data_IF_618672471135
#
_entry.id   IF_618672471135
#
_cell.length_a   1.000
_cell.length_b   1.000
_cell.length_c   1.000
_cell.angle_alpha   90.00
_cell.angle_beta   90.00
_cell.angle_gamma   90.00
#
_symmetry.space_group_name_H-M   'P 1'
#
loop_
_entity.id
_entity.type
_entity.pdbx_description
1 polymer ?
#
# COMPACT_ATOMS: atom_id res chain seq x y z
N UNK A 1 4.07 23.75 -0.49
CA UNK A 1 3.89 22.87 -0.22
C UNK A 1 3.55 21.83 -1.26
N UNK A 2 3.67 20.31 -1.24
CA UNK A 2 3.81 19.57 -2.28
C UNK A 2 2.35 19.32 -2.98
N UNK A 3 2.51 19.66 -4.20
CA UNK A 3 1.10 19.79 -4.89
C UNK A 3 0.63 18.09 -5.27
N UNK A 4 -0.28 17.52 -4.76
CA UNK A 4 -0.28 16.16 -5.52
C UNK A 4 -0.94 16.23 -6.91
N UNK A 5 -0.54 15.26 -7.70
CA UNK A 5 -0.66 15.56 -8.99
C UNK A 5 -2.44 16.01 -9.34
N UNK A 6 -2.90 16.36 -10.03
CA UNK A 6 -4.58 16.95 -10.07
C UNK A 6 -4.94 15.60 -10.38
N UNK A 7 -4.60 14.14 -11.34
CA UNK A 7 -5.26 13.35 -11.93
C UNK A 7 -5.09 12.50 -10.56
N UNK A 8 -4.81 12.55 -9.17
CA UNK A 8 -4.12 11.72 -8.18
C UNK A 8 -5.23 12.46 -6.80
N UNK A 9 -6.01 13.87 -6.70
CA UNK A 9 -7.04 14.13 -6.33
C UNK A 9 -7.77 13.32 -5.14
N UNK A 10 -8.68 12.46 -6.84
CA UNK A 10 -9.37 11.77 -5.75
C UNK A 10 -8.84 10.43 -5.33
N UNK A 11 -8.02 9.96 -5.74
CA UNK A 11 -7.35 9.23 -4.85
C UNK A 11 -7.04 9.65 -3.78
N UNK A 12 -6.52 10.72 -3.55
CA UNK A 12 -6.05 11.13 -2.15
C UNK A 12 -7.51 11.32 -1.32
N UNK A 13 -8.58 11.69 -1.63
CA UNK A 13 -10.07 11.33 -0.85
C UNK A 13 -10.41 10.10 -1.10
N UNK A 14 -10.15 9.16 -1.64
CA UNK A 14 -10.91 8.16 -1.36
C UNK A 14 -10.08 7.54 -0.09
N UNK A 15 -8.44 7.50 -0.36
CA UNK A 15 -7.51 6.62 0.84
C UNK A 15 -7.41 7.70 2.21
N UNK A 16 -7.51 9.22 2.16
CA UNK A 16 -7.79 9.80 3.37
C UNK A 16 -8.88 8.87 4.28
N UNK A 17 -10.22 8.59 3.45
CA UNK A 17 -11.24 8.35 4.39
C UNK A 17 -11.51 7.28 5.15
N UNK A 18 -10.11 6.34 5.16
CA UNK A 18 -10.16 5.77 6.01
C UNK A 18 -9.04 5.71 7.40
N UNK A 19 -9.31 6.90 7.73
CA UNK A 19 -7.96 7.46 8.76
C UNK A 19 -7.49 6.86 9.40
N UNK A 20 -7.50 6.54 10.59
CA UNK A 20 -6.79 6.17 11.99
C UNK A 20 -7.86 3.99 11.73
N UNK A 21 -8.42 4.18 11.49
CA UNK A 21 -9.04 2.86 11.45
C UNK A 21 -8.56 1.85 10.15
N UNK A 22 -7.96 2.50 8.94
CA UNK A 22 -6.76 2.13 8.22
C UNK A 22 -5.96 1.11 8.93
N UNK A 23 -5.20 1.83 9.84
CA UNK A 23 -3.95 0.52 10.86
C UNK A 23 -4.45 -0.97 11.40
N UNK A 24 -6.02 -0.92 11.52
CA UNK A 24 -6.53 -2.28 11.29
C UNK A 24 -5.95 -2.65 10.05
N UNK A 25 -6.44 -2.91 8.83
CA UNK A 25 -6.00 -3.13 7.94
C UNK A 25 -4.36 -3.40 7.64
N UNK A 26 -3.54 -2.07 7.93
CA UNK A 26 -1.88 -2.38 8.21
C UNK A 26 -2.07 -3.51 9.27
N UNK A 27 -1.96 -3.86 9.93
CA UNK A 27 -2.07 -4.73 11.25
C UNK A 27 -2.02 -6.34 10.44
N UNK A 28 -3.61 -6.00 10.12
CA UNK A 28 -3.48 -7.65 8.78
C UNK A 28 -2.79 -8.19 7.80
N UNK A 29 -1.54 -7.30 7.41
CA UNK A 29 -0.49 -7.25 6.78
C UNK A 29 0.68 -7.33 7.54
N UNK A 30 0.77 -7.01 8.39
CA UNK A 30 1.96 -6.57 9.68
C UNK A 30 3.27 -7.94 9.12
N UNK A 31 3.13 -8.96 8.87
CA UNK A 31 4.02 -10.10 8.38
C UNK A 31 4.86 -9.62 7.10
N UNK A 32 4.00 -9.42 6.12
CA UNK A 32 4.56 -8.67 4.87
C UNK A 32 5.21 -7.38 5.01
N UNK A 33 4.76 -6.42 5.94
CA UNK A 33 5.39 -5.70 6.22
C UNK A 33 7.15 -5.33 6.91
N UNK A 34 6.82 -6.56 7.60
CA UNK A 34 8.03 -6.80 8.39
C UNK A 34 9.34 -7.27 7.51
N UNK A 35 8.86 -8.31 6.37
CA UNK A 35 9.50 -8.90 5.58
C UNK A 35 10.09 -7.88 4.94
N UNK A 36 9.71 -6.98 3.97
CA UNK A 36 9.90 -5.63 3.53
C UNK A 36 11.21 -5.09 4.18
N UNK A 37 10.59 -4.53 5.27
CA UNK A 37 11.56 -3.57 6.63
C UNK A 37 12.82 -4.57 6.63
N UNK A 38 12.84 -5.88 7.24
CA UNK A 38 13.86 -6.66 7.24
C UNK A 38 14.90 -7.20 5.79
N UNK A 39 13.89 -7.40 4.69
CA UNK A 39 14.76 -7.09 2.92
C UNK A 39 15.36 -5.55 2.86
N UNK A 40 14.88 -4.67 3.56
CA UNK A 40 15.73 -2.91 3.20
C UNK A 40 17.13 -3.13 3.90
N UNK A 41 17.17 -3.91 5.11
CA UNK A 41 18.19 -3.94 6.14
C UNK A 41 18.42 -2.57 6.70
N UNK A 42 17.38 -1.92 7.49
CA UNK A 42 17.77 -0.30 7.80
C UNK A 42 19.02 -0.12 8.94
N UNK A 43 19.85 0.59 8.66
CA UNK A 43 21.42 0.92 9.47
C UNK A 43 20.88 1.88 10.39
N UNK A 44 21.26 2.29 11.69
CA UNK A 44 21.40 3.69 12.40
C UNK A 44 21.97 4.25 11.55
N UNK A 45 21.20 6.10 11.17
CA UNK A 45 21.69 7.15 10.94
C UNK A 45 21.29 6.93 9.08
N UNK A 46 21.00 6.19 8.58
CA UNK A 46 20.93 5.92 7.36
C UNK A 46 19.22 7.17 7.07
N UNK A 47 19.37 7.57 5.57
CA UNK A 47 18.11 8.45 5.51
C UNK A 47 17.60 7.55 4.67
N UNK A 48 16.29 7.15 5.13
CA UNK A 48 15.10 6.20 4.77
C UNK A 48 13.77 6.95 4.00
N UNK A 49 13.22 6.40 3.44
CA UNK A 49 12.09 6.85 2.57
C UNK A 49 11.04 6.02 2.39
N UNK A 50 9.81 6.17 2.93
CA UNK A 50 8.72 5.16 3.64
C UNK A 50 7.28 6.13 2.16
N UNK A 51 7.11 5.47 0.81
CA UNK A 51 6.40 5.58 -0.19
C UNK A 51 5.01 4.98 -0.10
N UNK A 52 4.09 5.89 0.11
CA UNK A 52 2.34 5.55 0.58
C UNK A 52 2.75 4.89 1.60
N UNK A 53 2.93 5.16 2.86
CA UNK A 53 3.42 5.14 4.02
C UNK A 53 2.32 4.84 4.96
N UNK A 54 0.53 5.11 4.29
CA UNK A 54 -0.36 5.33 5.04
C UNK A 54 -0.28 5.34 6.65
N UNK A 55 -0.58 4.28 7.37
CA UNK A 55 -0.78 4.49 8.65
C UNK A 55 0.69 4.71 9.26
N UNK A 56 1.46 4.61 8.90
CA UNK A 56 3.28 4.11 9.30
C UNK A 56 3.94 3.15 9.65
N UNK A 57 3.18 1.86 9.19
CA UNK A 57 3.66 0.93 10.46
C UNK A 57 5.08 0.20 9.37
N UNK A 58 5.95 0.54 8.12
CA UNK A 58 7.18 0.65 7.96
C UNK A 58 7.92 1.89 8.50
N UNK A 59 7.52 2.99 8.62
CA UNK A 59 7.95 3.85 8.76
C UNK A 59 8.94 3.85 10.34
N UNK A 60 7.82 3.33 11.68
CA UNK A 60 8.22 3.24 12.75
C UNK A 60 8.89 2.09 13.14
N UNK A 61 9.04 0.96 12.03
CA UNK A 61 10.40 0.17 11.80
C UNK A 61 11.24 0.32 11.53
N UNK A 62 11.26 0.90 10.82
CA UNK A 62 12.75 1.58 10.16
C UNK A 62 13.30 2.65 11.02
N UNK A 63 12.54 3.39 12.02
CA UNK A 63 12.97 4.48 12.73
C UNK A 63 13.38 3.77 14.09
N UNK A 64 12.28 2.82 14.56
CA UNK A 64 13.05 1.88 15.53
C UNK A 64 14.27 0.82 15.27
N UNK A 65 14.92 0.82 13.94
CA UNK A 65 16.13 0.55 13.92
C UNK A 65 16.99 1.71 13.78
N UNK A 66 16.98 3.20 14.15
CA UNK A 66 17.83 4.11 14.09
C UNK A 66 18.22 4.85 12.79
N UNK A 67 16.72 4.69 11.75
CA UNK A 67 17.21 5.41 10.71
C UNK A 67 16.26 6.72 10.51
N UNK A 68 16.52 7.46 10.13
CA UNK A 68 15.95 8.90 9.85
C UNK A 68 14.91 8.92 8.96
N UNK A 69 13.88 8.89 9.01
CA UNK A 69 12.59 8.50 8.48
C UNK A 69 12.12 9.50 8.15
N UNK A 70 11.58 9.68 6.36
CA UNK A 70 10.99 10.38 5.87
C UNK A 70 9.27 9.48 5.48
N UNK A 71 8.24 9.60 6.07
CA UNK A 71 7.43 8.62 5.38
C UNK A 71 6.26 9.75 4.25
N UNK A 72 5.98 9.16 3.12
CA UNK A 72 5.35 10.43 2.72
C UNK A 72 3.65 9.70 2.06
N UNK A 73 2.54 9.73 1.88
CA UNK A 73 1.11 9.41 1.59
C UNK A 73 0.71 10.78 0.53
N UNK A 74 0.12 11.04 -0.11
CA UNK A 74 -1.39 11.79 -0.29
C UNK A 74 -2.19 11.87 0.53
N UNK A 75 -2.51 10.99 1.14
CA UNK A 75 -3.97 10.61 2.41
C UNK A 75 -3.55 11.66 3.29
N UNK A 76 -3.94 12.35 3.70
CA UNK A 76 -3.25 13.36 4.58
C UNK A 76 -4.12 12.73 6.05
N UNK A 77 -5.54 12.05 5.95
CA UNK A 77 -6.19 11.61 6.89
C UNK A 77 -5.53 10.12 7.65
N UNK A 78 -4.51 9.54 6.89
CA UNK A 78 -4.20 8.70 7.14
C UNK A 78 -2.71 8.87 7.53
N UNK A 79 -1.33 10.04 7.10
CA UNK A 79 -0.31 10.43 7.99
C UNK A 79 -1.13 11.34 9.44
N UNK A 80 -2.34 11.56 9.47
CA UNK A 80 -2.89 12.29 11.04
C UNK A 80 -2.89 10.90 11.48
N UNK A 81 -3.18 10.07 11.52
CA UNK A 81 -2.86 8.63 12.09
C UNK A 81 -1.41 8.09 12.42
N UNK A 82 -0.54 8.17 11.30
CA UNK A 82 0.57 7.89 11.46
C UNK A 82 1.43 8.62 12.06
N UNK A 83 1.16 10.28 12.42
CA UNK A 83 2.18 11.24 12.95
C UNK A 83 1.42 11.24 14.75
N UNK A 84 0.27 10.44 14.59
CA UNK A 84 -0.35 10.11 16.34
C UNK A 84 0.60 9.42 16.72
N UNK A 85 0.26 7.81 16.25
CA UNK A 85 0.82 6.56 16.46
C UNK A 85 2.25 6.43 16.76
N UNK A 86 3.15 7.29 16.19
CA UNK A 86 4.44 7.85 15.86
C UNK A 86 4.92 8.83 17.43
N UNK A 87 4.06 9.55 17.43
CA UNK A 87 4.15 10.19 18.97
C UNK A 87 4.23 9.22 20.51
N UNK A 88 2.92 8.42 20.27
CA UNK A 88 2.35 7.35 21.26
C UNK A 88 3.66 6.91 21.17
N UNK A 89 4.19 6.52 20.29
CA UNK A 89 5.79 5.32 20.49
C UNK A 89 7.06 6.76 21.00
N UNK A 90 6.86 7.21 21.11
CA UNK A 90 7.93 8.05 20.95
C UNK A 90 9.24 8.32 19.71
N UNK A 91 8.94 7.99 18.97
CA UNK A 91 9.26 8.65 17.61
C UNK A 91 9.46 9.25 16.85
N UNK A 92 10.23 9.75 16.49
CA UNK A 92 10.91 10.83 15.22
C UNK A 92 10.62 10.51 14.19
N UNK A 93 9.68 10.84 13.28
CA UNK A 93 9.09 10.33 12.02
C UNK A 93 8.98 12.09 11.64
N UNK A 94 9.42 12.25 10.28
CA UNK A 94 9.13 13.66 9.56
C UNK A 94 7.71 13.01 8.54
N UNK A 95 6.68 13.14 8.82
CA UNK A 95 5.37 12.42 7.40
C UNK A 95 5.06 13.57 6.97
N UNK A 96 4.74 13.46 5.32
CA UNK A 96 4.53 14.95 4.72
C UNK A 96 3.80 14.12 3.60
N UNK A 97 2.95 15.28 2.71
CA UNK A 97 2.25 14.91 1.83
C UNK A 97 2.87 14.37 0.89
N UNK A 98 3.25 13.90 0.09
CA UNK A 98 3.37 13.65 -1.00
C UNK A 98 3.19 12.58 -2.32
N UNK A 99 3.02 12.78 -3.64
CA UNK A 99 2.82 12.32 -4.52
C UNK A 99 3.69 11.24 -4.75
N UNK A 100 4.15 10.35 -5.06
CA UNK A 100 5.11 9.00 -5.52
C UNK A 100 4.79 9.12 -6.77
N UNK A 101 4.55 10.23 -7.63
CA UNK A 101 4.45 10.37 -9.01
C UNK A 101 5.45 11.72 -9.28
N UNK A 102 5.67 12.17 -8.29
CA UNK A 102 5.97 13.49 -8.54
C UNK A 102 6.74 14.19 -6.63
N UNK A 103 7.84 13.69 -6.58
CA UNK A 103 8.40 13.79 -5.17
C UNK A 103 9.22 14.88 -4.90
N UNK A 104 9.06 15.77 -4.16
CA UNK A 104 9.77 17.52 -3.76
C UNK A 104 11.31 16.71 -3.35
N UNK A 105 11.99 15.93 -3.02
CA UNK A 105 12.94 15.24 -2.97
C UNK A 105 14.05 15.45 -4.42
N UNK A 106 15.30 15.87 -3.46
CA UNK A 106 16.66 15.85 -4.52
C UNK A 106 16.76 14.45 -4.88
N UNK A 107 17.40 14.85 -5.88
CA UNK A 107 18.58 13.51 -6.34
C UNK A 107 18.93 12.68 -5.84
N UNK A 108 19.57 11.56 -5.46
CA UNK A 108 20.01 10.40 -4.75
C UNK A 108 20.05 11.54 -3.23
N UNK A 109 18.74 11.34 -2.62
CA UNK A 109 18.68 12.16 -1.35
C UNK A 109 18.68 10.89 -0.62
N UNK A 110 18.09 9.72 -0.77
CA UNK A 110 18.47 8.58 0.38
C UNK A 110 19.22 7.69 0.01
N UNK A 111 19.33 6.90 1.05
CA UNK A 111 20.09 5.50 1.40
C UNK A 111 19.38 4.61 0.91
N UNK A 112 18.08 4.29 0.95
CA UNK A 112 17.02 3.44 0.82
C UNK A 112 15.49 4.07 0.49
N UNK A 113 14.50 2.87 -0.07
CA UNK A 113 13.17 3.70 0.23
C UNK A 113 12.77 1.96 0.02
N UNK A 114 11.34 2.41 0.66
CA UNK A 114 10.66 1.19 1.02
C UNK A 114 9.23 1.59 0.58
N UNK A 115 8.55 0.89 0.21
CA UNK A 115 6.59 1.03 -0.61
C UNK A 115 5.71 -0.20 0.04
N UNK A 116 5.34 -0.62 0.94
CA UNK A 116 4.28 -1.46 1.53
C UNK A 116 2.99 -1.25 0.99
N UNK A 117 2.73 -2.17 -0.59
CA UNK A 117 1.19 -2.21 -0.83
C UNK A 117 0.90 -0.91 -1.77
N UNK A 118 1.52 0.23 -1.13
CA UNK A 118 1.28 1.31 -1.82
C UNK A 118 1.89 2.14 -3.52
N UNK A 119 2.95 1.83 -4.15
CA UNK A 119 3.18 1.99 -5.06
C UNK A 119 2.36 1.32 -5.61
N UNK A 120 2.02 0.06 -6.01
CA UNK A 120 1.19 -0.51 -6.70
C UNK A 120 -0.12 -0.13 -6.81
N UNK A 121 -0.74 1.67 -6.60
CA UNK A 121 -1.91 1.57 -6.63
C UNK A 121 -1.73 3.59 -7.20
N UNK A 122 -0.46 3.25 -8.09
CA UNK A 122 -0.51 5.04 -8.19
C UNK A 122 -1.18 4.77 -10.34
N UNK A 123 -1.51 6.12 -10.20
CA UNK A 123 -1.75 6.29 -11.68
C UNK A 123 -0.96 5.66 -12.77
N UNK A 124 0.17 6.39 -12.92
CA UNK A 124 1.45 6.26 -13.36
C UNK A 124 2.38 5.27 -13.17
N UNK A 125 2.45 4.23 -13.41
CA UNK A 125 3.56 3.49 -12.78
C UNK A 125 4.71 3.68 -12.92
N UNK A 126 5.08 4.06 -14.97
CA UNK A 126 6.25 4.66 -15.48
C UNK A 126 6.92 6.06 -14.54
N UNK A 127 6.31 6.95 -14.11
CA UNK A 127 6.52 8.02 -13.23
C UNK A 127 6.96 7.36 -12.05
N UNK A 128 6.17 6.69 -11.36
CA UNK A 128 6.45 6.86 -9.92
C UNK A 128 7.85 5.87 -10.01
N UNK A 129 7.99 4.65 -10.76
CA UNK A 129 9.42 3.94 -10.66
C UNK A 129 10.27 4.84 -11.25
N UNK A 130 10.10 6.24 -12.31
CA UNK A 130 11.37 6.99 -12.51
C UNK A 130 11.32 8.05 -11.39
N UNK A 131 10.71 8.36 -10.28
CA UNK A 131 10.97 9.12 -9.06
C UNK A 131 11.66 7.78 -8.05
N UNK A 132 10.99 7.24 -7.46
CA UNK A 132 11.89 5.75 -7.17
C UNK A 132 13.31 5.51 -7.95
N UNK A 133 13.40 5.93 -8.74
CA UNK A 133 15.22 5.39 -9.19
C UNK A 133 15.75 6.66 -9.33
N UNK A 134 15.37 7.92 -8.94
CA UNK A 134 15.60 9.57 -8.70
C UNK A 134 16.28 9.57 -7.68
N UNK A 135 15.28 9.32 -6.63
CA UNK A 135 15.63 9.48 -4.96
C UNK A 135 16.68 8.81 -4.85
N UNK A 136 16.82 7.44 -5.40
CA UNK A 136 17.80 6.31 -4.43
C UNK A 136 19.12 6.51 -5.36
N UNK A 137 20.06 7.05 -4.07
CA UNK A 137 21.64 6.98 -4.67
C UNK A 137 21.72 5.73 -5.06
N UNK A 138 22.97 6.28 -5.70
CA UNK A 138 24.00 5.32 -6.52
C UNK A 138 24.60 3.73 -5.25
N UNK A 139 24.10 2.74 -5.27
CA UNK A 139 24.18 1.78 -4.05
C UNK A 139 22.96 1.80 -3.29
N UNK A 140 22.37 2.44 -3.19
CA UNK A 140 21.28 2.30 -2.37
C UNK A 140 20.15 1.39 -2.89
N UNK A 141 19.08 1.38 -1.88
CA UNK A 141 18.39 0.26 -2.05
C UNK A 141 16.80 0.18 -2.12
N UNK A 142 16.00 0.17 -2.99
CA UNK A 142 14.61 -0.27 -3.09
C UNK A 142 14.36 -1.56 -2.55
N UNK A 143 13.22 -1.62 -1.80
CA UNK A 143 12.15 -2.36 -1.30
C UNK A 143 10.58 -2.25 -1.40
N UNK A 144 10.25 -3.27 -2.51
CA UNK A 144 8.16 -3.03 -2.64
C UNK A 144 7.66 -4.42 -1.92
N UNK A 145 6.51 -4.08 -1.57
CA UNK A 145 5.42 -5.39 -1.14
C UNK A 145 4.42 -4.86 -2.04
N UNK A 146 3.93 -6.37 -2.77
CA UNK A 146 3.18 -5.71 -3.88
C UNK A 146 2.29 -7.21 -3.93
N UNK A 147 0.92 -6.84 -4.07
CA UNK A 147 -0.20 -7.83 -4.44
C UNK A 147 0.36 -9.04 -5.13
N UNK A 148 -0.05 -10.32 -5.23
CA UNK A 148 0.68 -11.22 -6.68
C UNK A 148 -0.89 -11.11 -7.85
N UNK A 149 -0.72 -11.41 -9.12
CA UNK A 149 -1.96 -11.45 -9.64
C UNK A 149 -3.28 -12.74 -9.60
N UNK A 150 -2.39 -13.70 -8.94
CA UNK A 150 -3.19 -14.73 -7.95
C UNK A 150 -2.99 -14.68 -6.99
N UNK A 151 -3.03 -13.57 -5.88
CA UNK A 151 -3.60 -13.64 -5.01
C UNK A 151 -5.21 -13.50 -4.03
N UNK A 152 -5.54 -13.99 -3.45
CA UNK A 152 -6.82 -14.04 -3.05
C UNK A 152 -7.32 -12.67 -2.81
N UNK A 153 -6.58 -11.89 -2.50
CA UNK A 153 -6.89 -10.49 -2.43
C UNK A 153 -7.47 -9.80 -3.83
N UNK A 154 -6.97 -10.28 -5.25
CA UNK A 154 -7.08 -9.56 -6.36
C UNK A 154 -8.41 -10.63 -6.51
N UNK A 155 -9.06 -11.87 -6.01
CA UNK A 155 -10.44 -12.19 -5.89
C UNK A 155 -10.96 -12.03 -5.24
N UNK A 156 -11.22 -10.74 -4.08
CA UNK A 156 -11.85 -9.75 -3.27
C UNK A 156 -12.13 -9.00 -3.92
N UNK A 157 -11.38 -8.52 -5.20
CA UNK A 157 -11.51 -7.38 -6.02
C UNK A 157 -12.63 -7.56 -6.82
N UNK A 158 -12.86 -8.79 -7.60
CA UNK A 158 -13.78 -9.44 -8.47
C UNK A 158 -15.04 -9.27 -7.69
N UNK A 159 -15.03 -9.85 -6.50
CA UNK A 159 -16.36 -9.89 -5.60
C UNK A 159 -16.97 -8.11 -5.75
N UNK A 160 -15.75 -7.13 -5.62
CA UNK A 160 -16.72 -6.04 -5.48
C UNK A 160 -16.74 -5.34 -7.33
N UNK A 161 -16.17 -5.64 -8.45
CA UNK A 161 -16.00 -4.94 -9.56
C UNK A 161 -17.38 -5.13 -10.26
N UNK A 162 -18.87 -6.14 -10.02
CA UNK A 162 -20.18 -5.76 -9.94
C UNK A 162 -20.92 -4.60 -9.50
N UNK A 163 -20.05 -3.80 -8.50
CA UNK A 163 -20.64 -2.94 -7.75
C UNK A 163 -20.00 -1.48 -7.81
N UNK A 164 -18.83 -1.63 -8.50
CA UNK A 164 -18.48 -0.55 -8.85
C UNK A 164 -19.28 0.00 -9.93
N UNK A 165 -19.07 1.60 -10.65
CA UNK A 165 -19.44 2.36 -11.43
C UNK A 165 -19.11 2.30 -12.57
N UNK A 166 -19.69 2.29 -13.93
CA UNK A 166 -19.02 1.67 -15.32
C UNK A 166 -18.04 2.53 -15.49
N UNK A 167 -17.24 2.64 -15.90
CA UNK A 167 -16.49 3.70 -16.74
C UNK A 167 -16.86 4.50 -17.78
N UNK A 168 -16.30 5.90 -17.62
CA UNK A 168 -16.83 6.49 -18.31
C UNK A 168 -16.77 6.10 -20.11
N UNK A 169 -17.54 6.30 -21.00
CA UNK A 169 -17.54 5.86 -22.90
C UNK A 169 -16.85 6.40 -23.36
N UNK A 170 -15.46 5.29 -23.84
CA UNK A 170 -14.26 5.78 -24.31
C UNK A 170 -12.91 5.87 -23.24
N UNK A 171 -13.05 5.73 -21.70
CA UNK A 171 -11.96 5.61 -20.74
C UNK A 171 -11.56 4.47 -20.82
N UNK A 172 -9.76 5.14 -20.73
CA UNK A 172 -9.16 4.33 -21.29
C UNK A 172 -8.72 3.56 -19.52
N UNK A 173 -8.84 2.15 -19.28
CA UNK A 173 -8.85 1.55 -17.99
C UNK A 173 -7.35 2.33 -17.31
N UNK A 174 -7.56 2.14 -15.93
CA UNK A 174 -6.57 2.82 -14.82
C UNK A 174 -5.49 1.48 -15.00
N UNK A 175 -4.15 1.24 -14.90
CA UNK A 175 -3.42 0.52 -15.00
C UNK A 175 -4.19 -0.74 -13.79
N UNK A 176 -3.26 -1.90 -13.49
CA UNK A 176 -3.88 -2.70 -12.64
C UNK A 176 -2.86 -2.50 -11.53
N UNK A 177 -3.15 -2.79 -10.17
CA UNK A 177 -2.74 -2.32 -9.43
C UNK A 177 -1.79 -3.97 -9.37
N UNK A 178 -2.50 -4.71 -9.30
CA UNK A 178 -1.73 -6.03 -9.27
C UNK A 178 -0.61 -6.46 -10.28
N UNK A 179 -0.75 -5.71 -11.69
CA UNK A 179 0.99 -5.60 -12.59
C UNK A 179 1.87 -5.83 -11.93
N UNK A 180 2.25 -4.43 -10.47
CA UNK A 180 3.68 -4.72 -9.97
C UNK A 180 3.66 -5.91 -8.98
N UNK A 181 3.00 -6.60 -9.58
CA UNK A 181 2.80 -8.29 -8.43
C UNK A 181 3.20 -8.94 -9.53
N UNK A 182 4.29 -8.96 -10.48
CA UNK A 182 5.10 -9.53 -11.44
C UNK A 182 6.45 -9.45 -11.75
N UNK A 183 7.08 -10.53 -11.76
CA UNK A 183 8.34 -9.91 -12.13
C UNK A 183 9.08 -9.04 -13.11
N UNK A 184 7.77 -9.91 -14.40
CA UNK A 184 8.45 -9.18 -15.88
C UNK A 184 8.07 -7.56 -15.59
N UNK A 185 7.14 -7.18 -14.88
CA UNK A 185 6.65 -5.80 -15.38
C UNK A 185 7.47 -4.54 -14.32
N UNK A 186 7.77 -5.48 -13.13
CA UNK A 186 8.61 -4.65 -12.02
C UNK A 186 9.75 -4.46 -13.18
N UNK A 187 10.71 -5.66 -13.75
CA UNK A 187 11.59 -5.60 -14.44
C UNK A 187 11.51 -4.31 -15.78
N UNK A 188 10.15 -4.46 -16.38
CA UNK A 188 9.94 -3.39 -17.33
C UNK A 188 10.21 -1.73 -16.80
N UNK A 189 9.63 -1.54 -15.46
CA UNK A 189 9.71 -0.33 -14.67
C UNK A 189 11.15 0.07 -14.19
N UNK A 190 11.64 -0.91 -13.17
CA UNK A 190 12.83 -0.49 -12.76
C UNK A 190 14.47 -1.34 -12.96
N UNK A 191 14.29 -2.23 -14.15
CA UNK A 191 15.38 -3.00 -14.80
C UNK A 191 16.27 -2.31 -14.92
N UNK A 192 16.20 -1.16 -15.80
CA UNK A 192 17.07 -0.16 -16.15
C UNK A 192 17.60 0.65 -15.13
N UNK A 193 17.32 0.51 -13.49
CA UNK A 193 17.56 1.41 -12.76
C UNK A 193 18.58 0.66 -11.78
N UNK A 194 18.23 -0.52 -11.46
CA UNK A 194 18.04 -1.31 -10.37
C UNK A 194 18.69 -2.76 -10.85
N UNK A 195 19.41 -3.30 -9.86
CA UNK A 195 19.69 -4.98 -9.95
C UNK A 195 18.55 -5.70 -8.69
N UNK A 196 17.85 -6.12 -9.66
CA UNK A 196 16.38 -6.54 -9.18
C UNK A 196 16.60 -7.89 -8.50
N UNK A 197 15.97 -8.48 -7.44
CA UNK A 197 15.48 -9.94 -6.95
C UNK A 197 14.11 -9.54 -6.25
N UNK A 198 13.58 -10.95 -6.25
CA UNK A 198 12.29 -11.27 -6.28
C UNK A 198 12.34 -12.12 -4.99
N UNK A 199 11.53 -12.06 -3.98
CA UNK A 199 10.83 -13.30 -3.09
C UNK A 199 9.69 -13.26 -2.80
N UNK A 200 8.76 -14.27 -2.70
CA UNK A 200 7.35 -14.32 -2.25
C UNK A 200 6.90 -14.69 -1.30
N UNK A 201 5.59 -14.52 -0.46
CA UNK A 201 5.50 -14.80 0.54
C UNK A 201 3.82 -14.99 0.97
N UNK A 202 3.41 -15.52 2.24
CA UNK A 202 1.96 -15.72 2.24
C UNK A 202 1.45 -14.77 3.30
N UNK A 203 0.93 -13.91 3.51
CA UNK A 203 0.52 -13.25 4.99
C UNK A 203 -0.51 -13.36 5.19
N UNK A 204 -1.10 -14.09 6.26
CA UNK A 204 -2.41 -14.71 6.65
C UNK A 204 -3.47 -13.44 7.41
N UNK A 205 -4.29 -12.80 6.90
CA UNK A 205 -5.02 -12.14 7.95
C UNK A 205 -5.96 -13.28 8.49
N UNK A 206 -6.71 -13.05 9.82
CA UNK A 206 -7.07 -13.46 10.88
C UNK A 206 -7.95 -12.86 11.48
N UNK A 207 -9.53 -12.85 11.51
CA UNK A 207 -10.64 -12.53 11.82
C UNK A 207 -11.87 -13.45 12.14
N UNK A 208 -12.86 -12.81 13.33
CA UNK A 208 -13.64 -13.99 13.85
C UNK A 208 -14.27 -14.70 12.59
N UNK A 209 -15.02 -13.92 11.85
CA UNK A 209 -15.88 -14.07 10.34
C UNK A 209 -15.70 -13.07 9.30
N UNK A 210 -16.54 -13.56 8.37
CA UNK A 210 -16.55 -12.27 7.25
C UNK A 210 -17.02 -11.14 7.66
N UNK A 211 -18.07 -10.82 8.56
CA UNK A 211 -18.84 -9.62 8.83
C UNK A 211 -17.81 -8.77 9.51
N UNK A 212 -16.52 -9.46 10.69
CA UNK A 212 -15.87 -8.66 10.89
C UNK A 212 -14.89 -8.19 9.93
N UNK A 213 -14.76 -8.90 8.60
CA UNK A 213 -13.72 -8.14 7.68
C UNK A 213 -14.25 -7.45 7.02
N UNK A 214 -16.03 -7.26 7.01
CA UNK A 214 -16.77 -6.31 6.18
C UNK A 214 -16.86 -5.25 6.76
N UNK A 215 -16.95 -5.05 8.35
CA UNK A 215 -16.98 -3.95 9.34
C UNK A 215 -15.39 -3.28 9.12
N UNK A 216 -14.03 -3.88 9.05
CA UNK A 216 -13.05 -3.23 8.55
C UNK A 216 -12.78 -2.78 7.86
N UNK A 217 -13.08 -3.07 6.35
CA UNK A 217 -12.92 -2.83 4.82
C UNK A 217 -13.90 -1.97 4.51
N UNK A 218 -15.37 -1.87 5.36
CA UNK A 218 -16.19 -0.73 4.84
C UNK A 218 -16.00 0.03 5.98
N UNK A 219 -15.66 0.70 6.55
CA UNK A 219 -14.82 1.42 7.66
C UNK A 219 -13.38 2.21 7.59
N UNK A 220 -12.59 1.53 7.37
CA UNK A 220 -11.20 1.97 7.26
C UNK A 220 -10.52 1.60 6.36
N UNK A 221 -10.86 0.68 5.25
CA UNK A 221 -10.39 0.91 3.72
C UNK A 221 -11.07 1.45 2.26
N UNK A 222 -10.37 2.76 2.64
CA UNK A 222 -10.86 3.86 1.89
C UNK A 222 -11.70 3.16 0.23
N UNK A 223 -11.60 2.99 -0.30
CA UNK A 223 -11.73 2.01 -1.79
C UNK A 223 -12.86 1.16 -1.46
N UNK A 224 -13.36 0.59 -0.34
CA UNK A 224 -14.40 -0.22 0.07
C UNK A 224 -16.00 0.78 0.55
N UNK A 225 -14.96 1.37 1.74
CA UNK A 225 -15.34 2.54 2.36
C UNK A 225 -16.45 3.58 1.54
N UNK A 226 -16.05 3.78 0.49
CA UNK A 226 -16.47 5.19 -0.47
C UNK A 226 -17.28 3.96 -1.28
N UNK A 227 -16.96 3.01 -1.72
CA UNK A 227 -17.69 1.92 -2.61
C UNK A 227 -19.26 1.92 -1.98
N UNK A 228 -19.32 1.66 -0.56
CA UNK A 228 -20.53 1.26 0.15
C UNK A 228 -20.99 2.41 0.49
N UNK A 229 -20.43 3.55 0.64
CA UNK A 229 -20.91 5.03 0.75
C UNK A 229 -22.05 5.43 -0.49
N UNK A 230 -21.26 4.93 -1.38
CA UNK A 230 -22.02 5.14 -3.05
C UNK A 230 -23.07 4.67 -3.40
N UNK A 231 -23.41 3.40 -2.62
CA UNK A 231 -24.50 2.93 -3.06
C UNK A 231 -25.63 2.66 -2.40
N UNK A 232 -26.92 2.61 -3.27
CA UNK A 232 -27.65 2.25 -3.02
C UNK A 232 -28.47 1.07 -1.41
N UNK A 233 -29.03 2.06 -0.55
CA UNK A 233 -29.36 0.59 0.66
C UNK A 233 -29.03 -1.09 0.17
N UNK A 234 -30.19 -0.96 -0.72
CA UNK A 234 -30.22 -2.70 -1.12
C UNK A 234 -28.88 -3.57 -1.72
N UNK A 235 -28.50 -2.37 -2.82
CA UNK A 235 -27.23 -2.33 -3.67
C UNK A 235 -25.82 -3.04 -2.69
N UNK A 236 -25.75 -1.75 -1.70
CA UNK A 236 -25.21 -2.18 -0.30
C UNK A 236 -24.63 -3.06 0.56
N UNK A 237 -26.44 -3.81 0.56
CA UNK A 237 -26.74 -5.08 0.87
C UNK A 237 -25.83 -6.50 0.34
N UNK A 238 -26.48 -6.33 -0.82
CA UNK A 238 -25.81 -7.30 -1.62
C UNK A 238 -24.31 -7.03 -1.82
N UNK A 239 -23.49 -6.09 -1.47
CA UNK A 239 -21.94 -5.80 -1.51
C UNK A 239 -21.29 -6.53 -0.10
N UNK A 240 -21.95 -6.41 0.86
CA UNK A 240 -21.82 -6.88 1.85
C UNK A 240 -22.36 -8.23 1.86
N UNK A 241 -23.23 -8.67 1.57
CA UNK A 241 -23.40 -10.30 1.65
C UNK A 241 -22.69 -11.05 0.93
N UNK A 242 -21.98 -10.52 -0.54
CA UNK A 242 -21.03 -11.26 -1.48
C UNK A 242 -19.87 -11.31 -1.10
N UNK A 243 -19.39 -9.69 -0.27
CA UNK A 243 -18.11 -9.60 0.04
C UNK A 243 -17.90 -10.42 1.92
N UNK A 244 -18.90 -11.16 2.57
CA UNK A 244 -18.99 -11.45 3.56
C UNK A 244 -18.74 -13.18 3.07
N UNK A 245 -19.78 -13.35 2.05
CA UNK A 245 -19.51 -14.72 1.54
C UNK A 245 -18.30 -15.22 1.69
N UNK A 246 -17.72 -14.11 0.29
CA UNK A 246 -16.27 -14.37 -0.33
C UNK A 246 -15.45 -15.25 1.12
N UNK A 247 -14.94 -14.16 2.17
CA UNK A 247 -14.53 -14.68 3.01
C UNK A 247 -14.74 -15.53 4.37
N UNK A 248 -16.40 -15.97 4.25
CA UNK A 248 -16.79 -17.38 5.23
C UNK A 248 -15.46 -18.50 4.21
N UNK A 249 -15.49 -18.39 2.98
CA UNK A 249 -15.05 -19.57 2.21
C UNK A 249 -13.36 -19.79 3.04
N UNK A 250 -13.07 -18.98 3.63
CA UNK A 250 -11.53 -19.02 4.85
C UNK A 250 -11.44 -19.62 5.93
N UNK A 251 -13.10 -20.30 6.71
CA UNK A 251 -13.39 -20.47 7.46
C UNK A 251 -12.68 -21.77 8.40
N UNK A 252 -11.96 -21.52 9.43
CA UNK A 252 -11.79 -22.79 10.42
C UNK A 252 -12.18 -22.55 11.69
N UNK A 253 -11.59 -23.42 12.50
CA UNK A 253 -12.70 -23.76 13.98
C UNK A 253 -12.04 -22.31 14.78
N UNK A 254 -11.04 -21.72 14.42
CA UNK A 254 -10.47 -20.40 15.41
C UNK A 254 -11.39 -19.13 14.51
N UNK A 255 -12.02 -19.26 13.50
CA UNK A 255 -12.17 -18.10 12.71
C UNK A 255 -12.01 -17.91 11.37
N UNK A 256 -11.85 -17.12 10.22
CA UNK A 256 -11.15 -16.90 9.02
C UNK A 256 -9.76 -16.70 9.34
N UNK A 257 -9.41 -17.83 8.79
CA UNK A 257 -7.72 -17.57 8.25
C UNK A 257 -7.47 -17.02 6.60
N UNK A 258 -7.65 -16.04 6.44
CA UNK A 258 -6.88 -15.96 4.98
C UNK A 258 -5.53 -15.57 4.57
N UNK A 259 -4.77 -16.52 3.77
CA UNK A 259 -3.82 -16.20 3.22
C UNK A 259 -3.41 -15.29 2.01
N UNK A 260 -3.24 -14.09 1.75
CA UNK A 260 -2.43 -13.54 0.99
C UNK A 260 -1.54 -13.66 0.32
N UNK A 261 -1.27 -13.94 -1.11
CA UNK A 261 -0.16 -14.09 -1.71
C UNK A 261 0.64 -12.34 -2.34
N UNK A 262 1.87 -12.70 -1.29
CA UNK A 262 2.83 -11.29 -2.51
C UNK A 262 3.97 -11.48 -2.55
N UNK A 263 4.45 -10.75 -3.16
CA UNK A 263 6.16 -10.47 -3.83
C UNK A 263 6.70 -9.54 -2.91
N UNK A 264 8.01 -9.52 -2.47
CA UNK A 264 8.78 -8.76 -2.66
C UNK A 264 9.37 -8.38 -3.62
N UNK A 265 9.85 -7.10 -4.16
CA UNK A 265 10.95 -6.93 -5.11
C UNK A 265 11.61 -5.97 -4.25
N UNK A 266 13.39 -6.57 -4.41
CA UNK A 266 14.37 -5.70 -3.40
C UNK A 266 15.21 -5.06 -5.00
N UNK A 267 15.93 -4.62 -4.20
CA UNK A 267 17.00 -4.03 -5.67
C UNK A 267 18.06 -3.30 -4.87
N UNK A 268 19.70 -2.77 -5.77
CA UNK A 268 20.29 -1.81 -5.76
C UNK A 268 20.38 -0.75 -6.59
N UNK A 269 20.60 0.12 -6.55
CA UNK A 269 20.43 1.17 -7.49
C UNK A 269 21.98 0.95 -7.98
N UNK A 270 22.25 1.09 -9.42
CA UNK A 270 23.26 1.18 -10.12
C UNK A 270 23.77 2.48 -10.05
#
# INVERSE_FOLDING_TARGET
MTDIQAHNARAATVWSSGGGIYDGVSRSIAEAIEHAVRRLDPKPGEKLLDVATGTGWASRRLAEAGAAVIGTDIADGLLDAARSEARRQGLAIDYQIGDAEAMPFADGQFDGIVSTFGVMFVSRPEAAAAELARLVRPGGRVVLSTWQTDSTLADMFQVMRPFMPAPPAGAVPPPSPFAWGTPARVKELLGGAFDLGFETGVCTAFMPDGAAFWELFSTGYGPTKMLAESLEPARRAELQAAFTAFHERFRTDLGIAMGRQYMITHGVRR
#
